data_IF_314916408555
#
_entry.id   IF_314916408555
#
_cell.length_a   1.000
_cell.length_b   1.000
_cell.length_c   1.000
_cell.angle_alpha   90.00
_cell.angle_beta   90.00
_cell.angle_gamma   90.00
#
_symmetry.space_group_name_H-M   'P 1'
#
loop_
_entity.id
_entity.type
_entity.pdbx_description
1 polymer ?
#
# COMPACT_ATOMS: atom_id res chain seq x y z
N UNK A 1 2.37 -2.62 19.78
CA UNK A 1 0.54 -2.79 19.32
C UNK A 1 0.66 -3.98 18.63
N UNK A 2 0.32 -5.63 18.81
CA UNK A 2 -0.09 -6.46 18.54
C UNK A 2 -1.94 -6.09 17.97
N UNK A 3 -1.84 -6.13 16.45
CA UNK A 3 -2.82 -6.22 15.79
C UNK A 3 -3.71 -7.78 15.96
N UNK A 4 -4.97 -7.13 17.02
CA UNK A 4 -6.26 -8.53 16.95
C UNK A 4 -6.51 -8.81 15.35
N UNK A 5 -5.96 -8.60 14.69
CA UNK A 5 -6.61 -9.55 13.36
C UNK A 5 -5.96 -10.87 13.40
N UNK A 6 -7.10 -11.52 13.44
CA UNK A 6 -7.11 -13.06 13.17
C UNK A 6 -6.35 -13.77 12.20
N UNK A 7 -6.50 -12.96 11.01
CA UNK A 7 -5.66 -13.16 9.66
C UNK A 7 -4.55 -11.65 9.79
N UNK A 8 -3.30 -12.52 9.94
CA UNK A 8 -1.93 -11.97 9.87
C UNK A 8 -1.36 -11.27 8.58
N UNK A 9 -1.88 -11.89 7.50
CA UNK A 9 -1.69 -11.90 6.38
C UNK A 9 -2.65 -10.56 5.71
N UNK A 10 -3.78 -10.67 6.22
CA UNK A 10 -4.10 -9.40 5.98
C UNK A 10 -3.85 -7.89 6.54
N UNK A 11 -3.29 -8.28 7.82
CA UNK A 11 -2.34 -6.68 8.34
C UNK A 11 -1.09 -6.18 7.48
N UNK A 12 -0.54 -7.83 6.87
CA UNK A 12 0.60 -6.90 5.79
C UNK A 12 0.06 -6.42 4.60
N UNK A 13 -0.98 -6.50 3.85
CA UNK A 13 -2.20 -6.21 3.02
C UNK A 13 -2.51 -4.29 2.79
N UNK A 14 -2.96 -4.58 4.65
CA UNK A 14 -3.05 -3.10 5.07
C UNK A 14 -2.32 -2.51 5.02
N UNK A 15 -0.97 -2.92 5.42
CA UNK A 15 0.06 -2.18 6.05
C UNK A 15 0.71 -1.71 4.04
N UNK A 16 0.55 -2.26 3.20
CA UNK A 16 0.87 -2.65 2.05
C UNK A 16 0.16 -1.43 1.29
N UNK A 17 -0.94 -1.32 1.14
CA UNK A 17 -2.02 -0.50 0.76
C UNK A 17 -1.72 0.96 1.57
N UNK A 18 -1.37 1.01 2.91
CA UNK A 18 -1.39 2.10 3.61
C UNK A 18 0.18 2.82 3.27
N UNK A 19 1.05 2.08 2.80
CA UNK A 19 2.55 2.80 2.30
C UNK A 19 2.27 3.35 0.84
N UNK A 20 1.67 2.46 0.36
CA UNK A 20 1.26 2.76 -1.61
C UNK A 20 0.74 3.91 -1.27
N UNK A 21 -0.40 4.56 -0.35
CA UNK A 21 -1.37 5.82 -0.22
C UNK A 21 -0.71 6.39 0.55
N UNK A 22 0.49 6.33 1.03
CA UNK A 22 1.60 7.42 1.84
C UNK A 22 3.03 7.89 0.70
N UNK A 23 3.08 7.08 -0.14
CA UNK A 23 4.35 7.03 -1.39
C UNK A 23 3.87 7.46 -2.31
N UNK A 24 2.39 7.91 -2.52
CA UNK A 24 1.86 9.02 -3.55
C UNK A 24 2.30 10.63 -3.39
N UNK A 25 2.12 10.53 -2.18
CA UNK A 25 2.19 12.05 -1.71
C UNK A 25 3.90 12.26 -1.97
N UNK A 26 5.00 11.28 -1.68
CA UNK A 26 6.26 11.49 -2.32
C UNK A 26 6.60 11.33 -3.81
N UNK A 27 5.55 11.09 -4.47
CA UNK A 27 5.65 11.01 -6.20
C UNK A 27 5.89 9.47 -6.22
N UNK A 28 6.38 9.14 -5.50
CA UNK A 28 6.29 7.44 -5.81
C UNK A 28 5.61 6.48 -6.54
N UNK A 29 6.19 6.35 -7.75
CA UNK A 29 5.12 5.22 -8.84
C UNK A 29 5.18 3.51 -8.74
N UNK A 30 6.64 3.75 -8.53
CA UNK A 30 6.73 1.94 -8.14
C UNK A 30 7.00 1.44 -6.92
N UNK A 31 6.31 -0.12 -7.03
CA UNK A 31 6.46 -0.73 -5.41
C UNK A 31 7.80 -0.80 -4.88
N UNK A 32 8.01 -0.96 -3.79
CA UNK A 32 9.56 -1.49 -3.36
C UNK A 32 9.34 -3.02 -3.67
N UNK A 33 10.89 -2.98 -3.47
CA UNK A 33 11.26 -4.77 -3.79
C UNK A 33 10.57 -5.59 -3.08
N UNK A 34 10.47 -4.54 -1.05
CA UNK A 34 9.41 -5.81 0.13
C UNK A 34 7.85 -6.48 -0.79
N UNK A 35 7.60 -5.80 -1.56
CA UNK A 35 6.06 -5.94 -1.89
C UNK A 35 6.05 -6.66 -3.23
N UNK A 36 7.34 -6.61 -3.94
CA UNK A 36 7.19 -6.79 -5.48
C UNK A 36 7.24 -8.40 -5.90
N UNK A 37 7.36 -9.33 -4.63
CA UNK A 37 7.66 -10.90 -4.89
C UNK A 37 6.03 -11.07 -3.98
N UNK A 38 5.74 -10.54 -3.46
CA UNK A 38 3.87 -11.00 -3.38
C UNK A 38 2.99 -10.26 -4.40
N UNK A 39 2.38 -11.14 -4.96
CA UNK A 39 1.31 -10.59 -5.76
C UNK A 39 0.21 -9.72 -5.26
N UNK A 40 -0.08 -10.63 -3.64
CA UNK A 40 -1.46 -9.72 -3.23
C UNK A 40 -0.59 -8.26 -2.15
N UNK A 41 0.61 -8.20 -1.97
CA UNK A 41 0.88 -6.88 -1.62
C UNK A 41 1.31 -6.22 -2.19
N UNK A 42 2.06 -6.42 -3.43
CA UNK A 42 2.34 -5.69 -4.78
C UNK A 42 1.04 -4.49 -5.13
N UNK A 43 0.02 -5.94 -5.60
CA UNK A 43 -1.43 -5.05 -5.85
C UNK A 43 -1.32 -4.29 -5.07
N UNK A 44 -1.70 -4.65 -3.37
CA UNK A 44 -2.68 -3.72 -2.26
C UNK A 44 -1.54 -2.70 -2.31
N UNK A 45 -0.32 -2.03 -2.42
CA UNK A 45 0.74 -0.96 -2.29
C UNK A 45 0.11 -0.73 -4.15
N UNK A 46 0.09 -0.92 -5.07
CA UNK A 46 -0.63 -0.04 -6.23
C UNK A 46 -1.51 0.35 -5.87
N UNK A 47 -2.93 -0.55 -5.50
CA UNK A 47 -3.56 0.23 -5.06
C UNK A 47 -4.31 1.67 -4.52
N UNK A 48 -3.53 1.65 -2.95
CA UNK A 48 -3.21 2.58 -2.33
C UNK A 48 -2.36 3.77 -2.87
N UNK A 49 -1.71 3.31 -3.79
CA UNK A 49 -0.92 4.54 -4.57
C UNK A 49 -1.48 5.08 -5.60
N UNK A 50 -2.16 4.12 -6.29
CA UNK A 50 -3.27 5.11 -7.11
C UNK A 50 -4.29 5.73 -6.35
N UNK A 51 -4.59 5.24 -5.17
CA UNK A 51 -5.42 6.18 -4.70
C UNK A 51 -5.24 7.67 -3.94
N UNK A 52 -4.13 7.16 -3.36
CA UNK A 52 -3.08 9.03 -3.00
C UNK A 52 -2.79 9.87 -4.14
N UNK A 53 -2.25 9.12 -5.18
CA UNK A 53 -2.36 10.19 -6.81
C UNK A 53 -3.64 10.47 -7.13
N UNK A 54 -4.67 9.77 -7.12
CA UNK A 54 -6.57 10.73 -7.34
C UNK A 54 -6.31 11.47 -6.37
N UNK A 55 -6.28 11.17 -4.96
CA UNK A 55 -6.66 12.68 -3.75
C UNK A 55 -5.44 13.72 -4.27
N UNK A 56 -4.75 13.42 -4.16
CA UNK A 56 -3.73 14.98 -4.63
C UNK A 56 -3.88 15.68 -5.61
N UNK A 57 -4.53 14.71 -6.97
CA UNK A 57 -4.94 15.89 -7.82
C UNK A 57 -6.20 16.58 -8.18
N UNK A 58 -7.45 15.78 -6.97
CA UNK A 58 -8.53 16.43 -6.70
C UNK A 58 -8.62 17.45 -5.47
N UNK A 59 -7.30 17.28 -4.72
CA UNK A 59 -7.25 18.26 -3.44
C UNK A 59 -6.95 19.69 -4.01
#
# INVERSE_FOLDING_TARGET
MSSSNPYPKDARVDRAAHDGYSAAAQGQKLAPTEYADNGDLKMAWIIGNRRGHFDLNNA
#
